data_IF_209283902467
#
_entry.id   IF_209283902467
#
_cell.length_a   1.000
_cell.length_b   1.000
_cell.length_c   1.000
_cell.angle_alpha   90.00
_cell.angle_beta   90.00
_cell.angle_gamma   90.00
#
_symmetry.space_group_name_H-M   'P 1'
#
loop_
_entity.id
_entity.type
_entity.pdbx_description
1 polymer ?
#
# COMPACT_ATOMS: atom_id res chain seq x y z
N UNK A 1 -27.35 -33.78 -20.49
CA UNK A 1 -27.39 -32.67 -19.65
C UNK A 1 -25.97 -32.95 -20.07
N UNK A 2 -25.22 -31.73 -20.46
CA UNK A 2 -23.50 -31.59 -20.27
C UNK A 2 -23.32 -31.81 -18.42
N UNK A 3 -21.99 -32.51 -18.35
CA UNK A 3 -21.44 -32.81 -17.22
C UNK A 3 -21.33 -31.60 -16.63
N UNK A 4 -21.61 -31.03 -14.80
CA UNK A 4 -21.74 -30.44 -14.37
C UNK A 4 -19.59 -29.72 -14.12
N UNK A 5 -19.35 -28.87 -14.41
CA UNK A 5 -18.06 -28.19 -14.46
C UNK A 5 -17.05 -28.83 -12.78
N UNK A 6 -16.16 -29.45 -12.88
CA UNK A 6 -15.62 -30.47 -12.06
C UNK A 6 -15.20 -29.08 -10.68
N UNK A 7 -14.45 -27.77 -10.77
CA UNK A 7 -14.43 -26.79 -10.18
C UNK A 7 -15.38 -25.74 -10.33
N UNK A 8 -15.53 -24.48 -9.26
CA UNK A 8 -16.56 -23.18 -9.76
C UNK A 8 -15.57 -22.36 -9.67
N UNK A 9 -15.74 -21.26 -10.31
CA UNK A 9 -14.86 -20.16 -10.91
C UNK A 9 -14.28 -19.62 -9.66
N UNK A 10 -15.10 -19.60 -8.72
CA UNK A 10 -14.37 -18.82 -7.46
C UNK A 10 -13.25 -19.75 -6.62
N UNK A 11 -13.31 -21.38 -6.77
CA UNK A 11 -12.29 -22.08 -6.12
C UNK A 11 -10.79 -22.05 -7.48
N UNK A 12 -11.52 -21.78 -8.61
CA UNK A 12 -10.02 -21.64 -9.98
C UNK A 12 -9.59 -20.51 -9.54
N UNK A 13 -10.18 -18.92 -8.61
CA UNK A 13 -9.59 -17.62 -8.37
C UNK A 13 -8.84 -18.22 -7.11
N UNK A 14 -9.62 -18.84 -6.41
CA UNK A 14 -8.50 -18.93 -5.25
C UNK A 14 -7.46 -19.32 -5.38
N UNK A 15 -7.50 -20.75 -6.47
CA UNK A 15 -6.15 -21.74 -6.79
C UNK A 15 -4.83 -20.41 -7.43
N UNK A 16 -5.50 -19.52 -8.48
CA UNK A 16 -4.66 -18.60 -8.85
C UNK A 16 -4.32 -17.75 -8.37
N UNK A 17 -5.13 -16.60 -7.21
CA UNK A 17 -4.62 -16.05 -5.62
C UNK A 17 -3.42 -16.94 -5.10
N UNK A 18 -3.42 -17.55 -4.54
CA UNK A 18 -2.49 -18.88 -3.98
C UNK A 18 -1.07 -18.83 -5.35
N UNK A 19 -1.23 -19.19 -6.61
CA UNK A 19 -0.01 -19.16 -7.34
C UNK A 19 0.32 -17.80 -7.12
N UNK A 20 -0.51 -16.60 -7.60
CA UNK A 20 0.00 -14.97 -7.10
C UNK A 20 1.02 -15.17 -5.71
N UNK A 21 0.69 -15.09 -4.65
CA UNK A 21 1.41 -15.38 -3.76
C UNK A 21 2.64 -15.93 -3.52
N UNK A 22 2.51 -17.40 -4.52
CA UNK A 22 3.89 -18.04 -4.50
C UNK A 22 4.88 -17.40 -5.65
N UNK A 23 4.60 -16.98 -6.81
CA UNK A 23 5.40 -16.07 -7.30
C UNK A 23 4.56 -14.74 -8.23
N UNK A 24 4.10 -14.21 -8.56
CA UNK A 24 3.07 -13.44 -9.33
C UNK A 24 2.30 -13.49 -10.39
N UNK A 25 1.67 -12.96 -10.84
CA UNK A 25 1.20 -12.96 -11.95
C UNK A 25 1.60 -14.18 -13.46
N UNK A 26 3.07 -13.95 -13.66
CA UNK A 26 3.89 -15.07 -14.38
C UNK A 26 3.69 -16.63 -13.60
N UNK A 27 3.69 -16.57 -12.30
CA UNK A 27 2.89 -17.90 -11.89
C UNK A 27 1.88 -18.99 -12.44
N UNK A 28 0.58 -17.52 -12.59
CA UNK A 28 -0.70 -18.21 -12.92
C UNK A 28 -0.68 -18.46 -14.24
N UNK A 29 -0.34 -19.57 -14.84
CA UNK A 29 -0.16 -20.22 -16.05
C UNK A 29 -1.61 -21.84 -16.14
N UNK A 30 -2.13 -22.20 -17.33
CA UNK A 30 -2.84 -23.33 -16.99
C UNK A 30 -2.33 -24.45 -16.37
N UNK A 31 -0.69 -24.93 -16.72
CA UNK A 31 0.01 -25.34 -16.24
C UNK A 31 -0.39 -25.79 -14.95
N UNK A 32 0.35 -24.61 -14.40
CA UNK A 32 0.28 -24.72 -12.41
C UNK A 32 -1.03 -24.74 -11.90
N UNK A 33 -1.82 -24.36 -12.53
CA UNK A 33 -3.47 -24.11 -11.99
C UNK A 33 -4.15 -25.47 -12.30
N UNK A 34 -4.03 -26.55 -13.42
CA UNK A 34 -4.53 -27.96 -13.17
C UNK A 34 -3.59 -28.18 -12.23
N UNK A 35 -2.04 -28.38 -12.03
CA UNK A 35 -1.31 -29.10 -11.25
C UNK A 35 -1.63 -28.71 -9.44
N UNK A 36 -2.19 -27.52 -9.07
CA UNK A 36 -2.69 -26.75 -8.20
C UNK A 36 -4.07 -27.77 -7.81
N UNK A 37 -5.06 -27.78 -8.79
CA UNK A 37 -6.23 -27.92 -8.40
C UNK A 37 -6.21 -29.32 -9.06
N UNK A 38 -5.05 -30.32 -9.07
CA UNK A 38 -5.06 -31.73 -9.80
C UNK A 38 -6.21 -32.05 -10.82
N UNK A 39 -5.97 -31.55 -11.99
CA UNK A 39 -6.73 -31.16 -13.14
C UNK A 39 -5.91 -31.76 -14.41
N UNK A 40 -6.36 -31.68 -15.53
CA UNK A 40 -6.20 -31.32 -16.76
C UNK A 40 -6.27 -29.72 -16.86
N UNK A 41 -5.26 -29.22 -17.51
CA UNK A 41 -5.01 -27.28 -17.99
C UNK A 41 -6.61 -27.15 -18.54
N UNK A 42 -6.92 -28.02 -19.55
CA UNK A 42 -8.21 -27.94 -20.37
C UNK A 42 -9.56 -27.48 -19.64
N UNK A 43 -9.85 -27.75 -18.07
CA UNK A 43 -10.33 -28.04 -17.34
C UNK A 43 -11.00 -26.73 -16.45
N UNK A 44 -10.01 -25.62 -16.92
CA UNK A 44 -9.87 -24.40 -16.03
C UNK A 44 -10.75 -23.14 -17.40
N UNK A 45 -10.65 -23.47 -18.85
CA UNK A 45 -11.13 -22.79 -19.52
C UNK A 45 -13.33 -23.21 -19.40
N UNK A 46 -13.43 -24.05 -18.84
CA UNK A 46 -14.79 -23.94 -18.33
C UNK A 46 -15.76 -22.91 -17.61
N UNK A 47 -14.80 -21.45 -17.30
CA UNK A 47 -15.23 -20.66 -16.26
C UNK A 47 -14.36 -19.58 -16.79
N UNK A 48 -12.98 -19.27 -17.96
CA UNK A 48 -12.69 -18.33 -18.37
C UNK A 48 -11.93 -18.45 -19.61
N UNK A 49 -12.22 -17.56 -20.64
CA UNK A 49 -12.06 -17.59 -22.01
C UNK A 49 -10.21 -18.00 -22.04
N UNK A 50 -9.74 -17.19 -21.31
CA UNK A 50 -8.31 -16.80 -21.23
C UNK A 50 -7.08 -16.99 -19.67
N UNK A 51 -6.09 -17.34 -19.89
CA UNK A 51 -5.49 -16.92 -18.22
C UNK A 51 -5.30 -15.56 -18.20
N UNK A 52 -5.50 -14.64 -18.82
CA UNK A 52 -5.21 -13.32 -18.87
C UNK A 52 -7.06 -12.91 -18.00
N UNK A 53 -7.54 -13.59 -18.13
CA UNK A 53 -9.52 -13.62 -17.88
C UNK A 53 -8.52 -13.66 -16.29
N UNK A 54 -8.00 -14.66 -15.88
CA UNK A 54 -7.69 -15.83 -14.43
C UNK A 54 -7.13 -14.55 -13.55
N UNK A 55 -5.65 -14.21 -14.51
CA UNK A 55 -5.06 -12.98 -13.47
C UNK A 55 -5.72 -12.30 -12.88
N UNK A 56 -7.06 -10.92 -14.41
CA UNK A 56 -7.36 -10.35 -14.07
C UNK A 56 -8.72 -10.52 -12.46
N UNK A 57 -8.94 -11.48 -12.73
CA UNK A 57 -9.55 -12.25 -11.46
C UNK A 57 -8.97 -12.53 -10.30
N UNK A 58 -8.02 -12.80 -10.46
CA UNK A 58 -6.75 -12.94 -9.27
C UNK A 58 -5.97 -11.39 -8.61
N UNK A 59 -5.95 -10.47 -9.60
CA UNK A 59 -5.65 -9.27 -9.24
C UNK A 59 -7.17 -8.18 -8.44
N UNK A 60 -7.94 -8.67 -8.54
CA UNK A 60 -9.31 -7.98 -8.03
C UNK A 60 -9.53 -9.22 -6.91
N UNK A 61 -8.92 -10.17 -6.60
CA UNK A 61 -9.21 -11.26 -5.42
C UNK A 61 -7.87 -10.97 -4.23
N UNK A 62 -7.18 -10.13 -5.03
CA UNK A 62 -5.81 -9.38 -4.42
C UNK A 62 -6.37 -8.15 -3.58
N UNK A 63 -6.80 -7.35 -4.50
CA UNK A 63 -7.43 -6.40 -4.27
C UNK A 63 -8.22 -5.92 -2.69
N UNK A 64 -8.93 -7.25 -2.97
CA UNK A 64 -10.04 -7.71 -1.94
C UNK A 64 -9.25 -8.15 -0.43
N UNK A 65 -8.52 -8.83 -0.50
CA UNK A 65 -7.46 -9.01 0.22
C UNK A 65 -6.97 -7.80 1.15
N UNK A 66 -6.61 -7.17 0.14
CA UNK A 66 -5.87 -5.62 0.58
C UNK A 66 -6.57 -4.49 1.29
N UNK A 67 -7.88 -4.82 0.79
CA UNK A 67 -8.71 -3.98 1.43
C UNK A 67 -9.25 -4.42 2.41
N UNK A 68 -9.49 -5.87 3.39
CA UNK A 68 -8.84 -6.25 4.54
C UNK A 68 -8.37 -5.81 5.58
N UNK A 69 -7.45 -5.15 4.94
CA UNK A 69 -6.16 -4.77 5.57
C UNK A 69 -6.49 -3.25 5.93
N UNK A 70 -6.90 -2.74 4.74
CA UNK A 70 -7.24 -1.22 5.12
C UNK A 70 -8.69 -0.80 5.79
N UNK A 71 -9.71 -1.40 5.98
CA UNK A 71 -10.67 -1.71 6.85
C UNK A 71 -10.04 -1.89 8.51
N UNK A 72 -8.96 -3.23 8.33
CA UNK A 72 -8.95 -2.88 9.61
C UNK A 72 -7.86 -1.50 10.42
N UNK A 73 -7.28 -1.11 9.34
CA UNK A 73 -6.00 -0.01 9.11
C UNK A 73 -7.13 1.15 9.91
N UNK A 74 -7.99 1.24 9.33
CA UNK A 74 -9.39 2.37 9.57
C UNK A 74 -10.27 2.24 11.04
N UNK A 75 -9.84 1.11 11.58
CA UNK A 75 -10.50 0.87 13.23
C UNK A 75 -9.39 1.46 14.09
N UNK A 76 -7.98 1.36 13.72
CA UNK A 76 -7.20 1.94 14.68
C UNK A 76 -7.21 2.87 15.18
N UNK A 77 -6.30 3.23 16.00
CA UNK A 77 -6.29 5.03 16.64
C UNK A 77 -5.26 5.65 16.67
N UNK A 78 -4.61 6.28 15.71
CA UNK A 78 -5.04 7.24 15.19
C UNK A 78 -5.72 6.41 13.79
N UNK A 79 -6.88 6.75 12.93
CA UNK A 79 -7.12 5.38 11.30
C UNK A 79 -5.96 6.06 10.66
N UNK A 80 -5.31 7.23 10.37
CA UNK A 80 -4.74 7.69 8.89
C UNK A 80 -3.36 6.46 9.79
N UNK A 81 -2.83 6.59 10.71
CA UNK A 81 -1.52 5.60 11.01
C UNK A 81 -2.35 4.45 11.07
N UNK A 82 -3.24 3.77 11.45
CA UNK A 82 -4.00 2.52 11.53
C UNK A 82 -3.23 2.16 9.87
N UNK A 83 -4.33 2.95 9.04
CA UNK A 83 -4.18 2.79 7.71
C UNK A 83 -2.82 2.48 7.37
N UNK A 84 -1.47 3.38 7.27
CA UNK A 84 -0.35 3.41 7.04
C UNK A 84 0.36 1.69 7.62
N UNK A 85 -0.06 1.56 8.78
CA UNK A 85 0.58 0.01 9.20
C UNK A 85 0.01 -0.60 8.47
N UNK A 86 -1.38 -1.01 8.62
CA UNK A 86 -1.77 -2.42 7.72
C UNK A 86 -1.53 -2.56 6.12
N UNK A 87 -1.13 -1.03 5.43
CA UNK A 87 -0.51 -0.74 4.00
C UNK A 87 0.91 -1.52 4.11
N UNK A 88 2.04 -1.35 5.13
CA UNK A 88 3.26 -1.92 5.13
C UNK A 88 2.97 -3.22 5.44
N UNK A 89 1.94 -3.90 6.79
CA UNK A 89 1.93 -5.07 6.91
C UNK A 89 1.15 -6.06 5.83
N UNK A 90 0.59 -5.25 4.66
CA UNK A 90 0.52 -5.87 3.56
C UNK A 90 1.29 -6.38 2.54
N UNK A 91 2.64 -5.69 2.59
CA UNK A 91 3.49 -5.75 2.13
C UNK A 91 4.23 -6.62 2.43
N UNK A 92 4.48 -6.69 3.81
CA UNK A 92 5.47 -7.79 4.81
C UNK A 92 4.98 -9.01 4.50
N UNK A 93 3.71 -9.40 4.49
CA UNK A 93 3.08 -10.51 4.57
C UNK A 93 2.56 -11.19 3.60
N UNK A 94 2.19 -10.73 2.40
CA UNK A 94 1.46 -10.80 1.03
C UNK A 94 2.59 -10.28 0.07
N UNK A 95 4.01 -9.85 0.11
CA UNK A 95 5.06 -9.48 -0.33
C UNK A 95 4.66 -9.45 -2.14
N UNK A 96 4.59 -10.98 -2.80
CA UNK A 96 4.25 -11.27 -4.61
C UNK A 96 2.94 -10.21 -4.78
N UNK A 97 1.77 -10.22 -3.91
CA UNK A 97 0.53 -9.73 -4.05
C UNK A 97 0.54 -8.10 -3.57
N UNK A 98 1.80 -7.26 -2.67
CA UNK A 98 1.53 -6.61 -3.15
C UNK A 98 2.61 -5.51 -4.52
N UNK A 99 3.53 -6.68 -4.86
CA UNK A 99 4.45 -6.34 -6.13
C UNK A 99 3.43 -6.23 -7.39
N UNK A 100 1.92 -7.15 -7.35
CA UNK A 100 0.97 -6.94 -8.12
C UNK A 100 0.37 -6.09 -8.41
N UNK A 101 -0.27 -5.22 -7.15
CA UNK A 101 -1.14 -4.20 -6.69
C UNK A 101 -0.49 -2.97 -6.98
N UNK A 102 0.75 -2.73 -6.37
CA UNK A 102 1.43 -1.61 -6.28
C UNK A 102 2.70 -1.12 -7.03
N UNK A 103 3.46 -2.03 -7.54
CA UNK A 103 5.05 -2.18 -8.25
C UNK A 103 4.88 -1.91 -9.79
N UNK A 104 3.80 -2.55 -10.31
CA UNK A 104 3.77 -3.00 -12.04
C UNK A 104 3.45 -1.49 -12.45
N UNK A 105 4.20 -1.29 -13.69
CA UNK A 105 4.28 0.38 -14.69
C UNK A 105 3.01 0.18 -15.02
N UNK A 106 2.59 1.09 -14.53
CA UNK A 106 1.01 1.96 -15.17
C UNK A 106 1.60 2.77 -16.30
N UNK A 107 1.04 2.78 -17.37
CA UNK A 107 1.30 4.39 -18.35
C UNK A 107 0.73 5.03 -18.22
N UNK A 108 0.56 6.29 -18.30
CA UNK A 108 -0.51 7.21 -18.19
C UNK A 108 -0.60 7.78 -16.66
N UNK A 109 -0.46 6.92 -15.71
CA UNK A 109 -0.98 7.62 -14.43
C UNK A 109 0.39 8.65 -14.12
N UNK A 110 -0.23 9.59 -13.57
CA UNK A 110 0.53 10.52 -13.11
C UNK A 110 0.43 10.20 -10.98
N UNK A 111 1.01 10.87 -10.16
CA UNK A 111 0.98 10.01 -8.72
C UNK A 111 -0.44 10.58 -7.91
N UNK A 112 -0.82 11.79 -8.26
CA UNK A 112 -1.99 11.75 -7.73
C UNK A 112 -3.35 11.21 -8.18
N UNK A 113 -3.29 10.50 -9.66
CA UNK A 113 -4.27 9.84 -10.00
C UNK A 113 -4.38 8.24 -9.52
N UNK A 114 -2.85 8.18 -9.15
CA UNK A 114 -2.79 6.66 -8.52
C UNK A 114 -3.48 6.32 -7.47
N UNK A 115 -3.08 7.32 -6.18
CA UNK A 115 -3.44 7.48 -5.23
C UNK A 115 -4.85 7.68 -4.69
N UNK A 116 -5.32 8.38 -5.43
CA UNK A 116 -6.97 9.20 -5.64
C UNK A 116 -7.95 7.56 -6.21
N UNK A 117 -7.61 7.15 -7.10
CA UNK A 117 -7.91 6.01 -7.84
C UNK A 117 -7.71 4.26 -6.52
N UNK A 118 -7.34 4.77 -5.53
CA UNK A 118 -7.35 3.59 -4.46
C UNK A 118 -9.10 3.87 -3.80
N UNK A 119 -10.03 3.03 -4.06
CA UNK A 119 -11.04 2.91 -3.32
C UNK A 119 -11.17 3.13 -1.94
N UNK A 120 -10.04 3.35 -1.30
CA UNK A 120 -10.39 4.00 0.13
C UNK A 120 -9.51 5.38 0.44
N UNK A 121 -9.39 6.52 -1.03
CA UNK A 121 -8.93 7.60 -0.79
C UNK A 121 -9.70 8.29 0.24
N UNK A 122 -11.06 8.23 -0.25
CA UNK A 122 -12.26 9.69 0.53
C UNK A 122 -11.93 8.59 2.34
N UNK A 123 -12.77 7.47 2.61
CA UNK A 123 -12.64 7.20 3.76
C UNK A 123 -11.34 7.70 4.42
N UNK A 124 -10.52 7.47 4.19
CA UNK A 124 -8.79 8.39 4.83
C UNK A 124 -8.46 9.34 5.10
N UNK A 125 -9.34 10.19 3.94
CA UNK A 125 -8.94 11.69 4.16
C UNK A 125 -10.37 11.97 5.27
N UNK A 126 -11.29 11.74 5.28
CA UNK A 126 -12.16 12.01 6.30
C UNK A 126 -11.49 11.71 7.85
N UNK A 127 -11.32 10.52 8.13
CA UNK A 127 -10.92 10.00 9.17
C UNK A 127 -9.63 10.94 9.56
N UNK A 128 -8.69 11.40 8.49
CA UNK A 128 -7.93 12.50 9.27
C UNK A 128 -8.35 13.88 9.25
N UNK A 129 -9.88 14.43 8.41
CA UNK A 129 -9.80 15.54 9.05
C UNK A 129 -11.29 15.52 10.21
N UNK A 130 -11.35 14.94 10.61
CA UNK A 130 -12.36 13.95 11.88
C UNK A 130 -11.15 14.17 12.83
N UNK A 131 -10.04 13.58 13.05
CA UNK A 131 -9.16 12.72 13.79
C UNK A 131 -8.10 14.12 14.28
N UNK A 132 -7.79 14.89 13.31
CA UNK A 132 -6.52 16.01 13.41
C UNK A 132 -7.11 17.79 13.26
N UNK A 133 -8.79 17.26 12.99
CA UNK A 133 -9.37 18.75 12.98
C UNK A 133 -8.85 19.66 11.69
N UNK A 134 -8.23 18.86 10.65
CA UNK A 134 -7.68 19.64 9.43
C UNK A 134 -9.29 19.80 8.33
N UNK A 135 -8.93 21.13 7.45
CA UNK A 135 -9.64 21.30 6.46
C UNK A 135 -9.00 20.12 5.03
N UNK A 136 -9.92 19.84 4.08
CA UNK A 136 -9.80 18.77 3.03
C UNK A 136 -8.26 19.26 2.65
N UNK A 137 -7.83 20.04 2.45
CA UNK A 137 -6.36 20.59 1.28
C UNK A 137 -5.21 19.67 2.54
N UNK A 138 -5.48 20.32 4.03
CA UNK A 138 -4.81 19.64 4.62
C UNK A 138 -4.62 18.33 5.19
N UNK A 139 -5.93 17.58 5.31
CA UNK A 139 -5.80 16.54 4.89
C UNK A 139 -5.30 15.69 3.77
N UNK A 140 -5.37 15.84 2.50
CA UNK A 140 -4.92 15.66 1.67
C UNK A 140 -3.43 15.89 1.38
N UNK A 141 -3.27 16.33 2.01
CA UNK A 141 -1.21 16.90 2.51
C UNK A 141 -0.32 16.00 3.01
N UNK A 142 -1.28 15.58 4.14
CA UNK A 142 -0.64 14.71 5.18
C UNK A 142 -0.68 13.62 4.66
N UNK A 143 -2.12 13.20 3.80
CA UNK A 143 -2.50 12.19 3.82
C UNK A 143 -1.00 11.57 2.26
N UNK A 144 -0.97 12.14 1.46
CA UNK A 144 0.03 11.98 0.12
C UNK A 144 1.33 11.54 0.76
N UNK A 145 1.47 12.94 1.59
CA UNK A 145 3.00 12.63 2.15
C UNK A 145 3.27 11.27 3.07
N UNK A 146 2.74 11.12 3.49
CA UNK A 146 2.09 10.05 4.70
C UNK A 146 2.27 8.77 3.64
N UNK A 147 1.47 8.67 2.80
CA UNK A 147 1.59 7.61 1.80
C UNK A 147 2.21 7.13 0.94
N UNK A 148 3.52 8.43 0.64
CA UNK A 148 5.03 8.08 0.05
C UNK A 148 5.87 7.63 0.98
N UNK A 149 5.74 8.00 2.37
CA UNK A 149 6.43 7.44 3.11
C UNK A 149 6.06 6.06 3.66
N UNK A 150 4.83 5.58 3.61
CA UNK A 150 4.49 4.33 3.94
C UNK A 150 4.91 3.04 3.00
N UNK A 151 4.87 3.94 1.69
CA UNK A 151 5.08 3.51 0.29
C UNK A 151 6.42 2.91 0.12
N UNK A 152 7.48 4.07 0.54
CA UNK A 152 8.87 3.79 0.90
C UNK A 152 9.10 2.61 1.43
N UNK A 153 8.67 2.21 2.78
CA UNK A 153 8.69 1.51 3.41
C UNK A 153 8.24 0.00 3.39
N UNK A 154 7.34 0.20 2.46
CA UNK A 154 6.54 -1.03 2.29
C UNK A 154 7.35 -1.40 1.20
N UNK A 155 7.61 -0.68 -0.09
CA UNK A 155 8.56 -1.40 -1.05
C UNK A 155 9.95 -2.45 -0.53
N UNK A 156 10.56 -1.19 0.50
CA UNK A 156 11.63 -1.98 0.90
C UNK A 156 11.50 -3.26 1.80
N UNK A 157 9.91 -3.36 2.57
CA UNK A 157 9.93 -4.80 3.24
C UNK A 157 9.45 -5.54 2.68
N UNK A 158 8.95 -5.35 1.20
CA UNK A 158 8.46 -6.31 0.12
C UNK A 158 9.51 -6.94 -0.66
N UNK A 159 10.54 -6.01 -1.15
CA UNK A 159 11.56 -6.31 -1.22
C UNK A 159 12.88 -7.30 -0.85
N UNK A 160 12.61 -7.58 -0.05
CA UNK A 160 13.70 -7.92 1.48
C UNK A 160 14.54 -6.97 1.45
N UNK A 161 14.69 -5.54 0.85
CA UNK A 161 15.80 -4.95 1.15
C UNK A 161 15.98 -4.30 2.78
N UNK A 162 15.24 -4.42 3.27
CA UNK A 162 15.25 -4.02 5.00
C UNK A 162 14.45 -4.62 5.78
N UNK A 163 14.59 -5.15 6.95
CA UNK A 163 14.02 -5.90 7.80
C UNK A 163 12.83 -4.74 8.72
N UNK A 164 12.09 -4.53 9.30
CA UNK A 164 11.38 -4.00 9.99
C UNK A 164 10.44 -4.47 10.88
N UNK A 165 10.62 -4.00 12.31
CA UNK A 165 9.84 -4.96 13.27
C UNK A 165 8.58 -3.75 12.88
N UNK A 166 7.28 -4.13 13.91
CA UNK A 166 6.03 -3.12 13.78
C UNK A 166 6.19 -2.47 14.69
N UNK A 167 7.05 -2.72 15.41
CA UNK A 167 7.09 -1.36 16.68
C UNK A 167 7.89 -0.25 15.78
N UNK A 168 9.26 -0.82 15.20
CA UNK A 168 9.62 0.99 14.03
C UNK A 168 8.89 0.87 13.25
N UNK A 169 7.92 0.87 12.30
CA UNK A 169 7.44 1.11 11.69
C UNK A 169 6.39 2.44 12.25
N UNK A 170 5.51 1.42 13.53
CA UNK A 170 4.96 2.51 14.39
C UNK A 170 5.65 3.66 14.70
N UNK A 171 6.68 3.72 15.42
CA UNK A 171 7.41 4.94 15.97
C UNK A 171 7.63 5.84 14.50
N UNK A 172 8.19 5.10 13.51
CA UNK A 172 8.67 5.87 12.15
C UNK A 172 7.68 6.72 11.71
N UNK A 173 6.00 5.84 11.49
CA UNK A 173 4.67 6.34 11.00
C UNK A 173 4.60 7.50 11.78
N UNK A 174 4.78 7.45 13.15
CA UNK A 174 4.26 8.99 13.92
C UNK A 174 5.12 10.20 14.26
N UNK A 175 6.16 9.76 13.93
CA UNK A 175 6.84 10.66 13.70
C UNK A 175 6.48 11.59 12.38
N UNK A 176 6.63 10.68 11.13
CA UNK A 176 6.51 11.32 9.96
C UNK A 176 5.27 11.98 10.08
N UNK A 177 3.97 11.48 10.38
CA UNK A 177 2.88 11.96 10.47
C UNK A 177 2.84 13.25 11.60
N UNK A 178 3.39 13.42 12.67
CA UNK A 178 3.93 14.68 13.33
C UNK A 178 4.45 15.82 12.73
N UNK A 179 5.55 15.34 12.17
CA UNK A 179 6.44 16.26 11.27
C UNK A 179 5.41 17.06 10.38
N UNK A 180 4.69 16.40 9.44
CA UNK A 180 3.72 17.10 8.50
C UNK A 180 2.70 17.65 8.76
N UNK A 181 2.08 17.77 10.23
CA UNK A 181 1.12 18.47 11.06
C UNK A 181 1.91 19.69 11.50
N UNK A 182 2.90 19.56 12.11
CA UNK A 182 3.83 20.80 12.21
C UNK A 182 4.23 21.53 11.16
N UNK A 183 4.73 20.69 10.30
CA UNK A 183 5.07 21.62 9.22
C UNK A 183 3.99 22.41 8.55
N UNK A 184 2.66 21.99 8.47
CA UNK A 184 1.92 22.78 8.20
C UNK A 184 1.51 23.40 8.88
N UNK A 185 1.34 23.97 10.68
CA UNK A 185 1.35 24.99 11.16
C UNK A 185 2.11 26.50 10.99
N UNK A 186 3.27 25.99 10.44
CA UNK A 186 4.48 26.86 10.53
C UNK A 186 3.99 27.78 8.82
N UNK A 187 3.89 29.26 9.03
CA UNK A 187 3.72 30.11 8.07
C UNK A 187 4.62 29.82 6.93
N UNK A 188 4.23 30.20 5.70
CA UNK A 188 5.12 29.42 4.26
C UNK A 188 6.05 30.40 4.30
N UNK A 189 6.19 31.70 4.75
CA UNK A 189 7.56 32.73 4.67
C UNK A 189 8.28 32.11 5.50
N UNK A 190 8.02 31.61 6.90
CA UNK A 190 8.95 30.99 7.58
C UNK A 190 9.50 29.84 7.25
N UNK A 191 8.50 29.08 6.44
CA UNK A 191 9.00 27.58 6.24
C UNK A 191 10.25 27.75 4.88
N UNK A 192 9.76 28.77 4.02
CA UNK A 192 11.01 29.19 3.04
C UNK A 192 12.71 29.24 3.61
N UNK A 193 12.65 29.72 5.04
CA UNK A 193 13.66 30.25 5.84
C UNK A 193 14.25 29.21 6.46
N UNK A 194 13.26 28.20 6.13
CA UNK A 194 14.11 27.03 7.39
C UNK A 194 14.68 26.06 6.24
N UNK A 195 14.69 25.87 5.41
CA UNK A 195 14.69 24.92 4.14
C UNK A 195 16.51 25.48 4.24
N UNK A 196 17.68 24.30 4.52
CA UNK A 196 19.04 24.80 4.23
C UNK A 196 19.03 24.77 2.26
N UNK A 197 19.48 26.00 2.07
CA UNK A 197 19.57 26.66 0.79
C UNK A 197 20.05 25.31 0.23
N UNK A 198 19.97 24.60 -0.55
CA UNK A 198 20.41 23.60 -1.55
C UNK A 198 21.56 23.79 -2.01
N UNK A 199 22.65 23.92 -2.13
CA UNK A 199 24.15 24.84 -2.37
C UNK A 199 24.80 24.50 -1.36
N UNK A 200 25.10 24.52 -0.26
CA UNK A 200 25.85 24.51 1.12
C UNK A 200 26.36 23.08 1.08
N UNK A 201 27.58 22.87 1.29
CA UNK A 201 28.00 21.27 1.37
C UNK A 201 27.13 21.13 2.69
N UNK A 202 26.92 19.86 3.01
CA UNK A 202 26.61 19.67 4.46
C UNK A 202 27.71 19.25 5.12
N UNK A 203 28.27 20.42 5.46
CA UNK A 203 29.17 20.41 7.30
C UNK A 203 28.37 20.20 8.41
N UNK A 204 28.27 19.13 8.92
CA UNK A 204 27.47 19.05 10.12
C UNK A 204 26.42 17.59 10.14
N UNK A 205 26.96 16.77 11.19
CA UNK A 205 26.47 15.52 11.19
C UNK A 205 24.80 15.41 11.56
N UNK A 206 24.27 14.78 11.76
CA UNK A 206 22.56 14.40 11.52
C UNK A 206 21.98 14.77 13.45
N UNK A 207 23.12 15.29 13.86
CA UNK A 207 23.23 15.40 15.44
C UNK A 207 22.58 17.01 15.47
N UNK A 208 23.00 17.91 14.23
CA UNK A 208 22.33 19.11 14.39
C UNK A 208 20.91 19.46 14.02
N UNK A 209 19.98 18.48 14.23
CA UNK A 209 18.87 18.53 13.33
C UNK A 209 17.88 18.07 14.93
N UNK A 210 18.31 17.73 15.93
CA UNK A 210 17.57 17.48 16.84
C UNK A 210 17.26 18.15 17.98
N UNK A 211 17.22 19.65 17.61
CA UNK A 211 17.35 20.31 18.71
C UNK A 211 15.76 21.25 18.35
N UNK A 212 14.48 20.75 18.04
CA UNK A 212 13.15 21.33 18.00
C UNK A 212 12.73 21.16 19.47
N UNK A 213 12.86 21.77 20.85
CA UNK A 213 12.31 21.72 21.82
C UNK A 213 10.73 21.28 21.55
N UNK A 214 10.71 19.69 21.98
CA UNK A 214 9.47 18.74 21.85
C UNK A 214 8.37 18.60 23.22
N UNK A 215 8.95 20.28 24.13
CA UNK A 215 8.19 20.42 25.01
C UNK A 215 6.83 20.92 25.18
N UNK A 216 6.32 21.56 24.02
CA UNK A 216 5.64 22.51 23.92
C UNK A 216 4.07 21.82 22.71
N UNK A 217 4.26 20.05 22.75
CA UNK A 217 3.39 19.56 21.92
C UNK A 217 2.67 18.80 22.74
#
# INVERSE_FOLDING_TARGET
MPPKPKFTREELIKAALELAREGGLEAIVARNLGKKLDTAPSTIFTHFNSVEEIRQAAIEAARELYNGYVEKGLKMVPPMKGFAVQYIRFAMEESNLYSVLFMNKREGFKYVDFIINEGHYEKVITAAEDNFSLDREQAEFVYHNMWAYAHGIAVMSATGVCKFSLEEISQMLGMACRSFLIGMKVPRDERENTMPKVGGAMQGGIESYVAVDIKQC
#
